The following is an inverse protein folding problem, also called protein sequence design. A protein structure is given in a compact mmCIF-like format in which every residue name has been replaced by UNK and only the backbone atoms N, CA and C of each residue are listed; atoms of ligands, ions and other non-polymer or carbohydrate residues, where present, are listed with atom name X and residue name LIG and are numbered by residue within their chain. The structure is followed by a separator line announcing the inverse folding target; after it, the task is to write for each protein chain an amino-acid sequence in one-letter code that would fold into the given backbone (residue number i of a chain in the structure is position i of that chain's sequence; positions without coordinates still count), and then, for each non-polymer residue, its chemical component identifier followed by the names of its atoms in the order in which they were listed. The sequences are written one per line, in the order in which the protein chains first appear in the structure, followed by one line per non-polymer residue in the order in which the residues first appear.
data_IF_429860549006
#
_entry.id   IF_429860549006
#
_cell.length_a   1.000
_cell.length_b   1.000
_cell.length_c   1.000
_cell.angle_alpha   90.00
_cell.angle_beta   90.00
_cell.angle_gamma   90.00
#
_symmetry.space_group_name_H-M   'P 1'
#
loop_
_entity.id
_entity.type
_entity.pdbx_description
1 polymer ?
#
# COMPACT_ATOMS: atom_id res chain seq x y z
N UNK A 1 21.34 85.57 -52.14
CA UNK A 1 22.26 85.09 -51.75
C UNK A 1 21.66 84.30 -50.02
N UNK A 2 20.89 85.01 -49.60
CA UNK A 2 20.21 84.22 -48.50
C UNK A 2 19.18 83.28 -48.85
N UNK A 3 18.53 83.32 -49.53
CA UNK A 3 17.00 81.73 -49.99
C UNK A 3 18.00 80.76 -50.75
N UNK A 4 19.45 80.67 -51.15
CA UNK A 4 20.13 80.01 -51.87
C UNK A 4 20.95 79.13 -50.89
N UNK A 5 21.31 79.81 -49.30
CA UNK A 5 21.80 79.47 -48.33
C UNK A 5 20.73 78.53 -47.78
N UNK A 6 19.43 79.11 -47.45
CA UNK A 6 18.79 78.31 -46.86
C UNK A 6 18.33 76.91 -47.40
N UNK A 7 17.99 76.90 -49.30
CA UNK A 7 17.57 76.03 -49.51
C UNK A 7 18.70 74.94 -49.61
N UNK A 8 20.00 75.15 -49.56
CA UNK A 8 21.24 74.23 -49.12
C UNK A 8 20.93 73.60 -47.69
N UNK A 9 20.71 74.19 -47.09
CA UNK A 9 20.36 74.10 -45.28
C UNK A 9 19.42 73.00 -45.35
N UNK A 10 18.24 73.15 -45.98
CA UNK A 10 17.19 72.60 -46.07
C UNK A 10 17.47 70.91 -46.53
N UNK A 11 18.15 71.02 -47.34
CA UNK A 11 18.40 69.71 -47.96
C UNK A 11 19.50 69.20 -47.34
N UNK A 12 20.55 69.68 -46.69
CA UNK A 12 21.26 68.67 -45.45
C UNK A 12 20.73 68.42 -44.88
N UNK A 13 19.89 69.40 -44.35
CA UNK A 13 19.36 68.78 -42.79
C UNK A 13 17.64 67.69 -43.36
N UNK A 14 17.34 67.47 -44.57
CA UNK A 14 16.53 66.41 -44.98
C UNK A 14 17.29 65.22 -45.32
N UNK A 15 18.05 65.32 -45.97
CA UNK A 15 19.49 64.07 -46.07
C UNK A 15 20.27 63.13 -44.96
N UNK A 16 20.17 64.56 -43.76
CA UNK A 16 20.71 63.91 -42.24
C UNK A 16 19.95 63.20 -41.69
N UNK A 17 18.21 63.64 -42.05
CA UNK A 17 17.34 62.84 -41.23
C UNK A 17 16.57 61.78 -42.01
N UNK A 18 16.95 61.73 -43.31
CA UNK A 18 16.97 60.14 -43.87
C UNK A 18 17.58 59.45 -43.19
N UNK A 19 18.71 59.44 -43.27
CA UNK A 19 20.24 58.47 -43.32
C UNK A 19 19.38 58.18 -41.81
N UNK A 20 19.15 58.97 -40.76
CA UNK A 20 19.14 59.00 -38.98
C UNK A 20 17.70 58.02 -38.78
N UNK A 21 16.81 58.13 -40.44
CA UNK A 21 15.71 56.97 -40.36
C UNK A 21 16.21 56.53 -40.79
N UNK A 22 17.08 55.98 -41.71
CA UNK A 22 17.26 54.56 -41.82
C UNK A 22 18.16 53.72 -41.13
N UNK A 23 18.88 54.08 -40.37
CA UNK A 23 19.57 53.86 -39.55
C UNK A 23 18.63 53.24 -38.37
N UNK A 24 17.70 53.93 -37.96
CA UNK A 24 16.98 53.40 -37.18
C UNK A 24 15.74 52.55 -37.56
N UNK A 25 15.43 52.88 -38.35
CA UNK A 25 14.77 51.14 -39.11
C UNK A 25 15.38 50.17 -39.23
N UNK A 26 16.93 50.22 -39.29
CA UNK A 26 17.94 49.17 -39.67
C UNK A 26 17.96 48.36 -38.20
N UNK A 27 18.16 49.30 -37.29
CA UNK A 27 18.57 48.83 -36.08
C UNK A 27 17.03 48.38 -35.61
N UNK A 28 16.04 48.73 -35.49
CA UNK A 28 14.73 48.02 -35.29
C UNK A 28 14.19 46.50 -36.15
N UNK A 29 14.68 46.55 -37.13
CA UNK A 29 14.53 45.31 -37.94
C UNK A 29 15.51 44.25 -37.34
N UNK A 30 16.58 45.06 -37.10
CA UNK A 30 17.53 43.39 -36.17
C UNK A 30 16.64 43.07 -34.74
N UNK A 31 16.56 44.48 -34.28
CA UNK A 31 15.79 43.82 -32.66
C UNK A 31 14.78 43.08 -33.14
N UNK A 32 13.98 43.32 -33.97
CA UNK A 32 12.66 42.55 -34.39
C UNK A 32 12.77 40.99 -34.78
N UNK A 33 14.09 41.01 -35.44
CA UNK A 33 14.44 39.59 -36.08
C UNK A 33 15.12 38.30 -34.81
N UNK A 34 16.04 39.66 -34.15
CA UNK A 34 16.30 38.74 -32.57
C UNK A 34 15.42 38.39 -31.91
N UNK A 35 14.14 39.24 -32.01
CA UNK A 35 12.89 38.94 -30.75
C UNK A 35 12.77 37.74 -31.55
N UNK A 36 12.37 37.62 -33.08
CA UNK A 36 11.30 36.95 -33.20
C UNK A 36 12.25 34.98 -32.95
N UNK A 37 13.54 35.22 -33.42
CA UNK A 37 14.55 34.41 -33.58
C UNK A 37 14.30 33.47 -31.98
N UNK A 38 14.19 34.25 -31.09
CA UNK A 38 14.25 34.15 -29.80
C UNK A 38 12.89 33.13 -29.49
N UNK A 39 11.60 33.93 -30.05
CA UNK A 39 10.92 33.60 -29.47
C UNK A 39 10.23 31.86 -30.72
N UNK A 40 10.92 31.78 -31.74
CA UNK A 40 11.56 30.27 -32.34
C UNK A 40 11.70 29.12 -31.50
N UNK A 41 13.70 29.83 -30.89
CA UNK A 41 13.95 28.99 -29.83
C UNK A 41 12.94 28.42 -28.72
N UNK A 42 12.32 29.40 -28.40
CA UNK A 42 11.46 29.36 -26.68
C UNK A 42 10.13 28.01 -27.56
N UNK A 43 9.85 28.41 -28.66
CA UNK A 43 8.98 27.45 -28.83
C UNK A 43 8.74 26.19 -28.97
N UNK A 44 10.24 25.48 -29.67
CA UNK A 44 11.10 24.85 -29.77
C UNK A 44 11.43 23.90 -28.51
N UNK A 45 11.83 24.58 -27.89
CA UNK A 45 12.44 24.28 -26.64
C UNK A 45 11.59 23.98 -25.65
N UNK A 46 10.14 24.29 -25.77
CA UNK A 46 9.02 24.14 -24.86
C UNK A 46 8.35 22.66 -25.55
N UNK A 47 8.03 22.80 -26.69
CA UNK A 47 7.97 21.73 -27.32
C UNK A 47 8.85 20.35 -27.07
N UNK A 48 9.73 20.64 -26.91
CA UNK A 48 10.68 19.52 -26.55
C UNK A 48 10.65 19.02 -25.06
N UNK A 49 10.00 19.84 -24.29
CA UNK A 49 10.01 19.73 -22.84
C UNK A 49 8.37 18.81 -22.74
N UNK A 50 8.03 19.40 -23.21
CA UNK A 50 6.35 19.08 -23.42
C UNK A 50 6.39 17.54 -23.69
N UNK A 51 6.85 17.36 -24.88
CA UNK A 51 7.01 15.69 -25.06
C UNK A 51 8.03 15.28 -24.20
N UNK A 52 9.43 15.47 -23.94
CA UNK A 52 9.76 14.37 -22.99
C UNK A 52 8.97 14.14 -21.68
N UNK A 53 8.44 14.96 -21.37
CA UNK A 53 7.30 14.99 -20.00
C UNK A 53 6.33 14.13 -20.55
N UNK A 54 5.52 14.51 -21.08
CA UNK A 54 4.53 13.42 -21.90
C UNK A 54 5.39 12.09 -22.02
N UNK A 55 6.41 11.60 -22.30
CA UNK A 55 6.80 10.26 -22.62
C UNK A 55 7.41 9.74 -21.27
N UNK A 56 8.03 10.50 -20.40
CA UNK A 56 7.86 10.30 -19.03
C UNK A 56 6.98 9.65 -18.50
N UNK A 57 5.49 10.27 -18.47
CA UNK A 57 4.45 9.92 -17.88
C UNK A 57 3.74 8.71 -18.35
N UNK A 58 3.92 8.24 -19.93
CA UNK A 58 3.61 7.01 -20.36
C UNK A 58 4.59 6.36 -20.14
N UNK A 59 5.42 6.22 -19.65
CA UNK A 59 6.29 5.17 -18.75
C UNK A 59 5.94 4.90 -17.76
N UNK A 60 6.11 6.26 -17.18
CA UNK A 60 4.95 5.75 -15.57
C UNK A 60 3.92 5.43 -15.40
N UNK A 61 3.37 5.67 -15.92
CA UNK A 61 1.94 5.08 -16.44
C UNK A 61 1.62 3.02 -16.78
N UNK A 62 2.44 3.21 -17.32
CA UNK A 62 2.70 1.76 -18.21
C UNK A 62 3.17 0.55 -17.16
N UNK A 63 4.66 1.43 -15.89
CA UNK A 63 5.01 0.70 -15.17
C UNK A 63 3.98 0.46 -14.00
N UNK A 64 3.02 1.83 -13.84
CA UNK A 64 1.51 1.27 -12.44
C UNK A 64 1.09 0.15 -13.00
N UNK A 65 0.59 0.09 -14.08
CA UNK A 65 -0.29 -0.61 -14.76
C UNK A 65 -0.11 -1.80 -14.87
N UNK A 66 1.60 -2.52 -15.71
CA UNK A 66 2.31 -3.56 -15.27
C UNK A 66 2.04 -4.18 -13.60
N UNK A 67 2.26 -3.22 -13.07
CA UNK A 67 2.43 -3.20 -11.21
C UNK A 67 1.04 -3.95 -10.84
N UNK A 68 -0.29 -3.40 -11.10
CA UNK A 68 -1.48 -3.67 -11.02
C UNK A 68 -2.45 -4.84 -11.84
N UNK A 69 -1.50 -5.06 -13.10
CA UNK A 69 -2.34 -6.24 -13.35
C UNK A 69 -0.76 -7.40 -12.62
N UNK A 70 0.08 -7.41 -12.57
CA UNK A 70 1.01 -8.18 -11.12
C UNK A 70 0.18 -8.66 -10.33
N UNK A 71 -0.61 -7.56 -9.31
CA UNK A 71 -1.07 -8.27 -8.31
C UNK A 71 -1.92 -8.49 -8.26
N UNK A 72 -3.33 -8.20 -9.29
CA UNK A 72 -4.14 -8.69 -9.77
C UNK A 72 -4.23 -10.27 -9.92
N UNK A 73 -3.16 -10.47 -10.65
CA UNK A 73 -2.94 -11.86 -11.05
C UNK A 73 -2.43 -12.68 -10.03
N UNK A 74 -1.64 -12.16 -9.10
CA UNK A 74 -0.97 -12.49 -7.77
C UNK A 74 -2.21 -12.75 -6.88
N UNK A 75 -3.04 -11.68 -6.68
CA UNK A 75 -4.48 -12.33 -5.63
C UNK A 75 -5.50 -13.18 -6.56
N UNK A 76 -5.60 -13.41 -8.16
CA UNK A 76 -6.20 -14.36 -8.63
C UNK A 76 -5.54 -15.17 -8.25
N UNK A 77 -4.07 -15.72 -8.14
CA UNK A 77 -3.32 -17.24 -8.05
C UNK A 77 -3.46 -17.51 -6.59
N UNK A 78 -3.74 -16.45 -6.07
CA UNK A 78 -4.12 -16.86 -4.50
C UNK A 78 -5.58 -17.30 -3.79
N UNK A 79 -6.44 -17.06 -4.70
CA UNK A 79 -7.64 -17.20 -4.56
C UNK A 79 -7.90 -18.55 -5.26
N UNK A 80 -7.17 -18.80 -6.12
CA UNK A 80 -7.21 -19.81 -7.13
C UNK A 80 -7.23 -21.24 -6.11
N UNK A 81 -6.03 -20.91 -5.71
CA UNK A 81 -5.02 -21.95 -4.87
C UNK A 81 -6.19 -22.02 -3.80
N UNK A 82 -6.35 -21.22 -3.23
CA UNK A 82 -7.62 -21.14 -1.70
C UNK A 82 -8.76 -21.76 -1.86
N UNK A 83 -9.20 -21.80 -3.60
CA UNK A 83 -10.57 -22.38 -3.70
C UNK A 83 -10.24 -24.08 -3.96
N UNK A 84 -9.00 -24.37 -4.04
CA UNK A 84 -9.13 -26.14 -3.58
C UNK A 84 -8.60 -26.69 -2.57
N UNK A 85 -8.16 -25.74 -1.29
CA UNK A 85 -7.72 -26.19 0.14
C UNK A 85 -8.46 -25.31 0.72
N UNK A 86 -9.35 -26.03 1.83
CA UNK A 86 -9.76 -25.20 2.89
C UNK A 86 -9.07 -23.97 3.44
N UNK A 87 -9.24 -23.04 3.95
CA UNK A 87 -8.49 -21.67 4.91
C UNK A 87 -7.79 -22.45 5.68
N UNK A 88 -8.45 -23.20 6.66
CA UNK A 88 -7.65 -24.06 7.66
C UNK A 88 -6.59 -25.05 7.29
N UNK A 89 -6.30 -25.66 5.83
CA UNK A 89 -5.65 -26.30 5.44
C UNK A 89 -4.52 -25.17 5.24
N UNK A 90 -4.28 -23.80 4.36
CA UNK A 90 -3.64 -23.44 4.00
C UNK A 90 -2.88 -22.70 5.04
N UNK A 91 -3.89 -22.45 6.03
CA UNK A 91 -3.00 -21.27 7.28
C UNK A 91 -2.15 -22.90 8.17
N UNK A 92 -2.70 -24.01 8.27
CA UNK A 92 -1.76 -25.28 8.85
C UNK A 92 -0.32 -25.28 7.94
N UNK A 93 -0.54 -25.67 6.50
CA UNK A 93 0.52 -25.63 5.70
C UNK A 93 1.46 -24.62 6.16
N UNK A 94 1.09 -23.25 5.44
CA UNK A 94 2.01 -22.27 5.84
C UNK A 94 2.80 -21.88 7.67
N UNK A 95 2.14 -22.35 8.23
CA UNK A 95 2.63 -22.61 9.54
C UNK A 95 3.66 -23.70 9.67
N UNK A 96 3.23 -24.87 9.55
CA UNK A 96 4.38 -26.24 9.43
C UNK A 96 5.55 -25.83 8.53
N UNK A 97 5.18 -25.11 7.52
CA UNK A 97 6.40 -24.88 6.27
C UNK A 97 7.38 -23.87 6.96
N UNK A 98 6.91 -22.83 7.74
CA UNK A 98 7.61 -21.82 8.98
C UNK A 98 8.07 -21.85 10.05
N UNK A 99 7.55 -22.92 10.92
CA UNK A 99 7.38 -23.58 12.01
C UNK A 99 8.94 -23.67 12.19
N UNK A 100 10.04 -24.47 11.61
CA UNK A 100 11.19 -24.43 12.34
C UNK A 100 12.42 -23.17 12.54
N UNK A 101 11.75 -22.59 11.35
CA UNK A 101 12.61 -21.22 11.22
C UNK A 101 11.63 -19.52 12.58
N UNK A 102 10.62 -20.11 12.32
CA UNK A 102 9.99 -18.70 13.11
C UNK A 102 9.67 -19.23 14.19
N UNK A 103 9.10 -20.19 14.57
CA UNK A 103 8.67 -20.82 15.84
C UNK A 103 8.33 -22.06 16.02
N UNK A 104 10.00 -22.18 16.88
CA UNK A 104 10.17 -24.08 16.84
C UNK A 104 9.90 -24.80 17.85
N UNK A 105 9.56 -23.33 18.79
CA UNK A 105 8.60 -23.99 19.99
C UNK A 105 7.24 -23.40 19.95
N UNK A 106 6.71 -23.58 19.04
CA UNK A 106 5.25 -23.41 19.12
C UNK A 106 4.42 -24.21 18.54
N UNK A 107 2.94 -24.51 19.09
CA UNK A 107 2.09 -25.47 18.21
C UNK A 107 0.96 -24.74 17.82
N UNK A 108 0.37 -25.22 16.57
CA UNK A 108 -0.56 -24.58 15.62
C UNK A 108 -1.29 -25.87 15.22
N UNK A 109 -2.70 -26.40 15.81
CA UNK A 109 -3.49 -26.65 15.36
C UNK A 109 -4.91 -26.83 15.94
N UNK A 110 -5.86 -28.30 15.44
CA UNK A 110 -7.24 -27.77 15.43
C UNK A 110 -7.14 -28.57 17.54
N UNK A 111 -8.41 -27.29 17.63
CA UNK A 111 -8.83 -27.97 19.29
C UNK A 111 -9.46 -29.17 18.92
N UNK A 112 -9.25 -30.37 19.26
CA UNK A 112 -9.44 -31.62 19.53
C UNK A 112 -10.49 -32.07 20.61
N UNK A 113 -10.57 -31.20 21.66
CA UNK A 113 -10.80 -31.10 23.16
C UNK A 113 -12.49 -30.95 22.55
N UNK A 114 -13.49 -31.95 22.34
CA UNK A 114 -14.80 -32.52 22.17
C UNK A 114 -15.89 -31.51 23.29
N UNK A 115 -15.10 -31.40 24.43
CA UNK A 115 -15.98 -31.50 25.94
C UNK A 115 -16.80 -29.66 25.89
N UNK A 116 -16.22 -28.86 24.78
CA UNK A 116 -16.53 -27.59 25.13
C UNK A 116 -17.93 -27.32 23.77
N UNK A 117 -18.53 -28.47 22.65
CA UNK A 117 -19.30 -28.69 21.81
C UNK A 117 -18.33 -27.63 20.68
N UNK A 118 -17.24 -26.78 20.34
CA UNK A 118 -17.30 -26.83 19.42
C UNK A 118 -16.07 -26.95 18.36
N UNK A 119 -16.57 -27.54 17.13
CA UNK A 119 -15.74 -27.80 16.34
C UNK A 119 -15.33 -27.16 15.14
N UNK A 120 -13.90 -27.10 15.31
CA UNK A 120 -13.40 -26.35 14.50
C UNK A 120 -12.25 -25.02 14.48
N UNK A 121 -12.13 -24.63 15.48
CA UNK A 121 -11.52 -23.55 15.73
C UNK A 121 -9.46 -24.03 16.09
N UNK A 122 -8.90 -23.42 15.68
CA UNK A 122 -7.41 -23.53 16.05
C UNK A 122 -6.83 -22.68 17.00
N UNK A 123 -5.79 -23.34 17.40
CA UNK A 123 -4.97 -22.82 18.64
C UNK A 123 -3.23 -23.03 18.35
N UNK A 124 -2.97 -21.67 18.13
CA UNK A 124 -1.39 -21.20 18.53
C UNK A 124 -1.10 -21.14 19.99
N UNK A 125 0.33 -21.90 20.59
CA UNK A 125 0.75 -21.32 21.78
C UNK A 125 1.51 -22.03 21.89
N UNK A 126 2.43 -20.94 22.25
CA UNK A 126 4.26 -21.24 22.50
C UNK A 126 4.38 -20.75 23.85
N UNK A 127 5.43 -21.49 24.71
CA UNK A 127 5.79 -21.73 25.52
C UNK A 127 7.48 -21.25 25.43
N UNK A 128 8.01 -20.79 27.19
CA UNK A 128 9.44 -20.60 26.91
C UNK A 128 10.77 -21.89 27.15
N UNK A 129 11.26 -22.28 27.53
CA UNK A 129 11.91 -23.35 28.13
C UNK A 129 12.00 -23.62 29.83
N UNK A 130 11.69 -22.96 30.08
CA UNK A 130 10.56 -23.45 31.70
C UNK A 130 9.33 -23.19 31.32
N UNK A 131 8.39 -23.59 30.17
CA UNK A 131 7.27 -24.25 29.78
C UNK A 131 6.57 -22.36 30.71
N UNK A 132 6.83 -21.27 30.43
CA UNK A 132 5.98 -20.22 30.67
C UNK A 132 5.38 -19.84 29.55
N UNK A 133 3.89 -19.65 29.31
CA UNK A 133 3.35 -19.06 28.12
C UNK A 133 4.06 -18.12 27.55
N UNK A 134 4.02 -17.86 26.54
CA UNK A 134 4.84 -16.85 25.52
C UNK A 134 3.57 -16.23 24.87
N UNK A 135 2.95 -16.98 24.41
CA UNK A 135 1.70 -16.35 23.08
C UNK A 135 0.81 -17.36 23.28
N UNK A 136 -0.48 -17.09 23.15
CA UNK A 136 -1.21 -18.36 22.91
C UNK A 136 -2.51 -17.20 22.11
N UNK A 137 -3.20 -17.85 20.88
CA UNK A 137 -4.00 -17.43 20.17
C UNK A 137 -4.93 -17.77 19.64
N UNK A 138 -6.04 -17.65 19.51
CA UNK A 138 -7.81 -18.48 19.28
C UNK A 138 -7.60 -18.01 17.89
N UNK A 139 -7.48 -18.71 17.11
CA UNK A 139 -8.32 -18.80 15.39
C UNK A 139 -9.78 -19.36 15.28
N UNK A 140 -10.35 -18.29 14.84
CA UNK A 140 -11.34 -18.94 13.51
C UNK A 140 -10.97 -18.81 12.42
N UNK A 141 -11.41 -19.70 11.54
CA UNK A 141 -11.17 -19.65 9.97
C UNK A 141 -12.12 -19.53 9.21
N UNK A 142 -12.91 -18.36 8.25
CA UNK A 142 -14.04 -18.28 7.40
C UNK A 142 -14.12 -18.00 5.81
N UNK A 143 -14.01 -19.02 5.11
CA UNK A 143 -14.03 -19.25 3.72
C UNK A 143 -15.73 -18.59 2.65
N UNK A 144 -15.56 -17.58 2.57
CA UNK A 144 -16.70 -17.95 1.28
C UNK A 144 -17.38 -18.93 0.82
N UNK A 145 -16.76 -20.34 0.35
CA UNK A 145 -17.22 -21.41 -0.28
C UNK A 145 -17.91 -22.23 1.42
N UNK A 146 -17.87 -21.63 2.50
CA UNK A 146 -19.20 -22.54 3.83
C UNK A 146 -20.41 -22.04 3.34
N UNK A 147 -21.22 -23.20 2.87
CA UNK A 147 -22.78 -22.58 2.43
C UNK A 147 -23.40 -22.31 3.51
N UNK A 148 -23.26 -22.40 4.44
CA UNK A 148 -23.68 -21.23 5.74
C UNK A 148 -22.97 -19.81 5.99
N UNK A 149 -21.29 -20.10 5.56
CA UNK A 149 -21.40 -18.60 6.05
C UNK A 149 -21.22 -17.88 4.78
N UNK A 150 -21.86 -17.86 3.71
CA UNK A 150 -22.09 -16.92 2.52
C UNK A 150 -22.92 -15.80 2.28
N UNK A 151 -24.08 -16.17 3.89
CA UNK A 151 -24.47 -14.93 3.81
C UNK A 151 -24.13 -14.31 5.28
N UNK A 152 -23.12 -14.72 5.80
CA UNK A 152 -22.33 -14.27 7.21
C UNK A 152 -21.80 -12.85 7.23
N UNK A 153 -22.12 -12.16 8.47
CA UNK A 153 -20.91 -11.27 8.00
C UNK A 153 -19.83 -11.66 9.13
N UNK A 154 -18.69 -11.38 9.16
CA UNK A 154 -17.85 -11.11 9.71
C UNK A 154 -17.90 -11.39 11.90
N UNK A 155 -18.89 -10.09 12.00
CA UNK A 155 -19.33 -9.66 13.14
C UNK A 155 -19.88 -10.97 14.02
N UNK A 156 -20.92 -11.63 13.15
CA UNK A 156 -21.62 -12.93 13.49
C UNK A 156 -20.59 -13.58 14.19
N UNK A 157 -19.22 -14.09 14.00
CA UNK A 157 -18.84 -15.10 14.42
C UNK A 157 -17.98 -14.07 16.22
N UNK A 158 -17.83 -12.80 16.31
CA UNK A 158 -16.52 -12.53 17.12
C UNK A 158 -17.09 -13.22 18.79
N UNK A 159 -18.56 -13.24 19.07
CA UNK A 159 -18.94 -13.08 20.19
C UNK A 159 -18.56 -15.08 20.85
N UNK A 160 -18.98 -15.67 19.56
CA UNK A 160 -18.51 -17.18 19.57
C UNK A 160 -16.70 -17.15 19.71
N UNK A 161 -16.01 -16.62 18.91
CA UNK A 161 -15.23 -16.88 19.06
C UNK A 161 -14.44 -16.22 20.20
N UNK A 162 -14.79 -14.94 20.85
CA UNK A 162 -14.25 -14.71 22.14
C UNK A 162 -13.95 -15.62 23.46
N UNK A 163 -15.85 -16.13 22.94
CA UNK A 163 -16.14 -17.38 24.46
C UNK A 163 -14.83 -18.00 24.57
N UNK A 164 -15.16 -18.81 23.10
CA UNK A 164 -13.54 -20.04 22.84
C UNK A 164 -12.56 -19.93 23.02
N UNK A 165 -12.47 -17.98 22.79
CA UNK A 165 -10.61 -17.63 23.63
C UNK A 165 -10.88 -17.95 24.82
N UNK A 166 -11.84 -17.34 25.96
CA UNK A 166 -11.64 -17.60 27.30
C UNK A 166 -11.83 -18.76 27.89
N UNK A 167 -12.74 -19.73 27.30
CA UNK A 167 -12.80 -21.18 27.59
C UNK A 167 -11.29 -21.54 27.36
N UNK A 168 -10.47 -21.74 26.34
CA UNK A 168 -9.36 -22.35 26.15
C UNK A 168 -8.07 -21.47 26.79
N UNK A 169 -8.34 -20.16 27.63
CA UNK A 169 -7.28 -19.63 27.92
C UNK A 169 -6.71 -19.46 27.50
N UNK A 170 -6.79 -18.84 26.23
CA UNK A 170 -6.29 -17.57 24.74
C UNK A 170 -5.59 -16.48 24.87
N UNK A 171 -4.93 -15.86 24.75
CA UNK A 171 -4.76 -14.08 25.46
C UNK A 171 -5.07 -13.63 24.29
N UNK A 172 -5.29 -13.85 23.19
CA UNK A 172 -5.79 -13.14 21.87
C UNK A 172 -6.75 -14.13 21.28
N UNK A 173 -7.57 -13.09 20.24
CA UNK A 173 -8.48 -13.74 19.32
C UNK A 173 -8.82 -13.12 17.88
N UNK A 174 -8.53 -14.22 16.81
CA UNK A 174 -7.98 -13.73 15.42
C UNK A 174 -8.99 -14.57 15.05
N UNK A 175 -9.95 -13.47 14.13
CA UNK A 175 -10.58 -14.17 12.87
C UNK A 175 -9.88 -14.32 11.50
N UNK A 176 -9.78 -14.90 10.82
CA UNK A 176 -8.26 -15.45 9.48
C UNK A 176 -9.94 -15.63 8.30
N UNK A 177 -10.28 -14.64 7.79
CA UNK A 177 -11.58 -14.09 6.64
C UNK A 177 -11.65 -14.04 5.05
N UNK A 178 -12.37 -14.63 4.36
CA UNK A 178 -11.87 -14.44 3.02
C UNK A 178 -13.71 -13.76 3.11
N UNK A 179 -14.69 -13.60 3.82
CA UNK A 179 -15.63 -13.12 3.87
C UNK A 179 -15.83 -11.49 3.60
N UNK A 180 -17.10 -11.28 3.11
CA UNK A 180 -17.11 -9.33 2.73
C UNK A 180 -15.56 -9.00 2.26
N UNK A 181 -15.46 -9.95 0.55
CA UNK A 181 -14.56 -9.52 0.03
C UNK A 181 -14.74 -7.83 -0.53
N UNK A 182 -15.51 -7.43 -0.65
CA UNK A 182 -16.20 -6.17 -1.07
C UNK A 182 -16.23 -4.59 0.47
N UNK A 183 -15.69 -5.57 1.02
CA UNK A 183 -15.20 -4.44 2.14
C UNK A 183 -14.31 -3.62 2.14
N UNK A 184 -14.20 -2.85 2.19
CA UNK A 184 -12.65 -1.93 2.28
C UNK A 184 -12.06 -1.78 3.31
N UNK A 185 -13.05 -2.09 4.25
CA UNK A 185 -12.30 -2.15 6.21
C UNK A 185 -11.16 -3.37 6.11
N UNK A 186 -12.17 -4.45 5.68
CA UNK A 186 -11.26 -5.93 5.82
C UNK A 186 -10.72 -5.48 4.59
N UNK A 187 -10.84 -5.69 3.49
CA UNK A 187 -9.46 -5.07 2.75
C UNK A 187 -8.02 -4.24 2.98
N UNK A 188 -8.42 -3.48 3.69
CA UNK A 188 -7.25 -2.92 4.36
C UNK A 188 -6.12 -4.47 5.00
N UNK A 189 -6.28 -5.20 5.37
CA UNK A 189 -6.26 -6.58 5.54
C UNK A 189 -5.82 -6.80 7.07
N UNK A 190 -5.85 -5.80 7.91
CA UNK A 190 -5.77 -6.20 9.25
C UNK A 190 -6.68 -5.08 10.34
N UNK A 191 -7.74 -5.44 10.84
CA UNK A 191 -8.53 -4.60 11.64
C UNK A 191 -9.00 -4.92 13.15
N UNK A 192 -8.51 -4.12 14.03
CA UNK A 192 -8.87 -4.36 15.70
C UNK A 192 -9.63 -3.99 15.95
N UNK A 193 -9.90 -5.01 16.48
CA UNK A 193 -11.58 -4.98 16.85
C UNK A 193 -11.87 -4.89 18.27
N UNK A 194 -10.93 -4.57 18.84
CA UNK A 194 -10.58 -4.95 20.83
C UNK A 194 -11.41 -4.17 21.08
N UNK A 195 -11.96 -2.90 20.21
CA UNK A 195 -13.27 -2.02 21.49
C UNK A 195 -14.23 -2.11 21.37
N UNK A 196 -14.78 -3.89 21.14
CA UNK A 196 -16.00 -4.54 20.90
C UNK A 196 -15.83 -5.58 21.73
N UNK A 197 -14.56 -6.39 21.47
CA UNK A 197 -13.97 -7.98 22.22
C UNK A 197 -12.74 -7.82 22.40
N UNK A 198 -11.94 -7.42 23.68
CA UNK A 198 -10.67 -7.51 23.86
C UNK A 198 -9.56 -8.18 23.09
N UNK A 199 -8.39 -8.08 22.78
CA UNK A 199 -7.54 -8.30 22.32
C UNK A 199 -7.99 -9.37 20.88
N UNK A 200 -9.04 -8.60 19.80
CA UNK A 200 -9.72 -9.35 19.09
C UNK A 200 -9.20 -9.00 17.84
N UNK A 201 -8.73 -9.13 16.77
CA UNK A 201 -8.58 -9.07 15.62
C UNK A 201 -9.17 -9.88 14.26
N UNK A 202 -9.14 -9.11 13.15
CA UNK A 202 -9.69 -10.02 11.85
C UNK A 202 -8.95 -9.64 10.54
N UNK A 203 -8.85 -10.69 10.32
CA UNK A 203 -7.37 -10.70 9.37
C UNK A 203 -7.45 -10.98 7.98
N UNK A 204 -6.60 -10.83 7.01
CA UNK A 204 -6.98 -11.21 5.57
C UNK A 204 -5.64 -12.35 5.59
N UNK A 205 -6.02 -13.52 5.25
CA UNK A 205 -5.35 -14.69 5.33
C UNK A 205 -3.60 -14.32 4.42
N UNK A 206 -3.14 -13.37 4.28
CA UNK A 206 -1.96 -13.18 3.96
C UNK A 206 -0.95 -12.58 4.82
N UNK A 207 -1.92 -12.01 6.40
CA UNK A 207 -1.46 -11.47 7.42
C UNK A 207 -1.48 -12.58 8.23
N UNK A 208 -1.86 -13.69 7.78
CA UNK A 208 -1.91 -15.16 9.64
C UNK A 208 -0.43 -15.00 9.83
N UNK A 209 0.86 -15.45 9.38
CA UNK A 209 2.06 -15.64 9.97
C UNK A 209 2.51 -14.10 10.58
N UNK A 210 2.34 -13.12 9.49
CA UNK A 210 2.50 -11.60 10.01
C UNK A 210 2.12 -11.01 11.39
N UNK A 211 0.87 -11.51 11.44
CA UNK A 211 -0.01 -10.98 12.91
C UNK A 211 0.73 -11.75 13.98
N UNK A 212 0.73 -13.52 13.91
CA UNK A 212 1.27 -13.98 14.66
C UNK A 212 2.85 -13.34 15.68
N UNK A 213 3.68 -13.46 14.27
CA UNK A 213 5.55 -12.81 14.55
C UNK A 213 4.91 -11.37 15.19
N UNK A 214 4.63 -10.60 15.32
CA UNK A 214 3.95 -9.24 15.38
C UNK A 214 3.47 -9.63 16.88
N UNK A 215 2.56 -10.30 17.66
CA UNK A 215 1.92 -10.33 18.74
C UNK A 215 3.23 -11.24 19.35
N UNK A 216 3.87 -11.80 19.13
CA UNK A 216 5.27 -13.04 19.91
C UNK A 216 6.48 -12.12 19.60
N UNK A 217 6.32 -10.83 19.08
CA UNK A 217 7.32 -10.14 19.31
C UNK A 217 7.23 -9.12 20.41
N UNK A 218 5.88 -8.21 20.55
CA UNK A 218 5.09 -8.39 21.62
C UNK A 218 5.24 -8.55 22.75
N UNK A 219 5.08 -10.12 22.72
CA UNK A 219 4.95 -10.53 24.38
C UNK A 219 6.19 -10.79 25.11
N UNK A 220 6.82 -11.27 23.63
CA UNK A 220 8.43 -11.16 24.40
C UNK A 220 9.22 -10.34 24.66
N UNK A 221 8.99 -9.19 24.17
CA UNK A 221 9.64 -7.39 25.21
C UNK A 221 8.91 -7.17 26.00
N UNK A 222 7.73 -7.64 26.02
CA UNK A 222 6.62 -8.02 27.96
C UNK A 222 6.90 -8.49 28.68
N UNK A 223 7.72 -9.55 28.61
CA UNK A 223 8.61 -10.70 29.00
C UNK A 223 9.80 -9.99 29.68
N UNK A 224 10.68 -10.03 29.17
CA UNK A 224 12.03 -8.89 29.34
C UNK A 224 11.58 -8.28 29.91
N UNK A 225 10.96 -7.25 30.29
CA UNK A 225 10.30 -6.30 30.86
C UNK A 225 9.72 -6.69 32.31
N UNK A 226 9.07 -7.16 32.25
CA UNK A 226 8.61 -8.18 33.87
C UNK A 226 9.87 -8.89 34.51
N UNK A 227 10.89 -9.56 33.59
CA UNK A 227 12.17 -9.96 34.31
C UNK A 227 12.65 -9.05 34.89
N UNK A 228 13.36 -7.67 34.46
CA UNK A 228 13.67 -6.93 34.46
C UNK A 228 13.57 -6.16 36.20
N UNK A 229 12.08 -6.18 36.50
CA UNK A 229 11.19 -5.55 37.21
C UNK A 229 11.28 -6.36 38.47
N UNK A 230 11.38 -7.74 38.35
CA UNK A 230 11.65 -8.51 39.31
C UNK A 230 12.85 -8.71 39.92
N UNK A 231 13.88 -8.54 39.17
CA UNK A 231 15.17 -8.11 40.30
C UNK A 231 15.29 -7.24 40.76
#
# INVERSE_FOLDING_TARGET
KEVQALENQLTTLRLEHENQLQKTLSALEKERDEVKNQLVLQEKEAALAQTSLKERYEVELRQKDETIEFYKDFKAKQSTKMIGESLEQHCEYEFNKNRMAMFPRAEFGKDNDARTGSKGDYIYREVDENGVEILSIMFEMKNEGDETATKKKNEHFFKELDKDRREKGCEYAILVTLLEADSELYNSGIVDVSYAYEKMYVIRPQFFLPMITLLRNAALNSLQYKQELAL
#
